data_IF_272068505813
#
_entry.id   IF_272068505813
#
_cell.length_a   1.000
_cell.length_b   1.000
_cell.length_c   1.000
_cell.angle_alpha   90.00
_cell.angle_beta   90.00
_cell.angle_gamma   90.00
#
_symmetry.space_group_name_H-M   'P 1'
#
loop_
_entity.id
_entity.type
_entity.pdbx_description
1 polymer ?
#
# COMPACT_ATOMS: atom_id res chain seq x y z
N UNK A 1 -42.44 -24.68 19.13
CA UNK A 1 -41.37 -24.75 19.55
C UNK A 1 -39.97 -23.37 19.78
N UNK A 2 -39.60 -22.77 21.04
CA UNK A 2 -38.71 -21.96 21.15
C UNK A 2 -37.54 -22.49 21.59
N UNK A 3 -36.45 -22.45 20.52
CA UNK A 3 -34.94 -22.79 20.50
C UNK A 3 -34.55 -21.61 21.80
N UNK A 4 -34.45 -22.61 23.77
CA UNK A 4 -33.46 -21.55 24.26
C UNK A 4 -32.14 -21.81 23.37
N UNK A 5 -31.42 -20.39 24.01
CA UNK A 5 -30.42 -19.81 23.70
C UNK A 5 -29.64 -19.52 24.55
N UNK A 6 -29.54 -20.13 25.83
CA UNK A 6 -28.80 -20.32 27.33
C UNK A 6 -27.42 -20.27 26.63
N UNK A 7 -26.77 -18.96 27.13
CA UNK A 7 -25.05 -19.03 26.83
C UNK A 7 -24.83 -19.75 28.18
N UNK A 8 -23.79 -20.59 27.39
CA UNK A 8 -23.05 -21.46 28.80
C UNK A 8 -21.95 -20.33 29.44
N UNK A 9 -22.62 -19.98 29.91
CA UNK A 9 -21.28 -19.08 31.28
C UNK A 9 -19.97 -20.22 31.92
N UNK A 10 -19.00 -20.16 31.25
CA UNK A 10 -18.08 -20.89 31.98
C UNK A 10 -17.44 -20.17 33.36
N UNK A 11 -17.14 -21.12 34.46
CA UNK A 11 -17.03 -19.99 35.97
C UNK A 11 -16.28 -19.32 35.80
N UNK A 12 -15.56 -18.32 35.22
CA UNK A 12 -14.93 -17.24 34.84
C UNK A 12 -15.56 -16.21 33.98
N UNK A 13 -16.73 -15.57 33.57
CA UNK A 13 -17.00 -15.00 33.37
C UNK A 13 -16.95 -14.23 31.95
N UNK A 14 -16.38 -15.12 31.00
CA UNK A 14 -15.46 -14.85 29.21
C UNK A 14 -17.04 -15.76 29.01
N UNK A 15 -17.62 -14.74 28.09
CA UNK A 15 -18.72 -15.19 26.75
C UNK A 15 -17.13 -15.35 25.86
N UNK A 16 -17.57 -16.47 24.83
CA UNK A 16 -16.46 -16.49 23.80
C UNK A 16 -16.16 -15.38 22.95
N UNK A 17 -17.33 -14.59 22.57
CA UNK A 17 -17.05 -12.88 22.31
C UNK A 17 -15.74 -12.00 22.64
N UNK A 18 -15.28 -12.69 23.83
CA UNK A 18 -14.30 -12.35 24.16
C UNK A 18 -12.45 -12.59 24.11
N UNK A 19 -12.32 -13.44 23.21
CA UNK A 19 -11.12 -14.18 23.00
C UNK A 19 -10.90 -13.65 21.42
N UNK A 20 -11.45 -13.14 20.48
CA UNK A 20 -11.37 -12.03 19.56
C UNK A 20 -10.68 -11.08 19.63
N UNK A 21 -10.91 -10.07 20.52
CA UNK A 21 -10.76 -9.05 20.67
C UNK A 21 -10.04 -8.27 22.11
N UNK A 22 -9.30 -9.20 22.93
CA UNK A 22 -8.23 -8.64 24.38
C UNK A 22 -7.36 -8.43 23.65
N UNK A 23 -6.46 -8.52 22.60
CA UNK A 23 -5.00 -8.43 22.07
C UNK A 23 -4.46 -8.01 21.69
N UNK A 24 -5.70 -6.96 20.32
CA UNK A 24 -4.86 -6.29 19.07
C UNK A 24 -4.89 -4.85 19.64
N UNK A 25 -5.78 -4.66 20.81
CA UNK A 25 -5.79 -2.94 20.88
C UNK A 25 -4.79 -1.96 20.74
N UNK A 26 -3.24 -2.66 20.35
CA UNK A 26 -2.60 -1.79 20.25
C UNK A 26 -1.30 -2.08 18.84
N UNK A 27 -2.48 -2.62 17.84
CA UNK A 27 -1.14 -2.52 16.56
C UNK A 27 -1.71 -0.56 16.05
N UNK A 28 -0.73 0.13 16.96
CA UNK A 28 -0.67 1.38 16.39
C UNK A 28 -1.13 1.56 14.80
N UNK A 29 -1.49 2.91 14.29
CA UNK A 29 -2.33 3.44 13.52
C UNK A 29 -0.89 3.50 12.26
N UNK A 30 0.14 3.92 12.72
CA UNK A 30 1.45 4.60 12.32
C UNK A 30 2.06 4.01 10.97
N UNK A 31 2.03 1.99 11.40
CA UNK A 31 2.80 1.34 9.99
C UNK A 31 2.82 1.39 9.11
N UNK A 32 1.03 1.25 8.70
CA UNK A 32 0.27 1.12 7.20
C UNK A 32 1.25 2.62 6.86
N UNK A 33 1.44 3.86 7.38
CA UNK A 33 1.27 5.07 7.07
C UNK A 33 2.92 5.22 6.64
N UNK A 34 3.24 4.60 7.17
CA UNK A 34 4.96 4.89 7.18
C UNK A 34 5.41 3.44 6.04
N UNK A 35 4.84 2.76 6.01
CA UNK A 35 5.13 1.57 5.23
C UNK A 35 4.92 2.46 3.49
N UNK A 36 3.77 3.06 3.59
CA UNK A 36 3.01 3.52 2.17
C UNK A 36 3.79 4.74 1.79
N UNK A 37 4.33 5.16 2.98
CA UNK A 37 5.63 6.64 2.76
C UNK A 37 6.87 6.04 2.29
N UNK A 38 7.16 4.88 2.50
CA UNK A 38 8.64 4.24 2.07
C UNK A 38 8.18 4.08 1.02
N UNK A 39 7.36 3.22 0.48
CA UNK A 39 7.31 2.42 -0.65
C UNK A 39 6.84 3.12 -1.89
N UNK A 40 5.99 4.47 -1.19
CA UNK A 40 6.13 5.90 -2.40
C UNK A 40 7.25 6.20 -2.72
N UNK A 41 7.97 6.74 -1.83
CA UNK A 41 9.85 7.24 -2.23
C UNK A 41 10.11 5.90 -2.78
N UNK A 42 10.21 4.66 -2.61
CA UNK A 42 11.17 4.19 -3.66
C UNK A 42 10.58 3.78 -5.18
N UNK A 43 9.31 3.96 -5.33
CA UNK A 43 8.74 4.03 -6.37
C UNK A 43 9.15 5.31 -7.08
N UNK A 44 9.15 6.49 -6.54
CA UNK A 44 9.54 7.99 -7.08
C UNK A 44 11.63 7.52 -7.49
N UNK A 45 12.21 6.98 -6.53
CA UNK A 45 13.50 7.04 -6.99
C UNK A 45 13.88 5.76 -7.95
N UNK A 46 12.81 5.10 -8.19
CA UNK A 46 12.82 4.07 -9.31
C UNK A 46 13.18 4.85 -10.51
N UNK A 47 11.27 5.36 -10.62
CA UNK A 47 11.21 6.55 -11.36
C UNK A 47 12.20 7.40 -12.58
N UNK A 48 12.88 7.90 -11.08
CA UNK A 48 14.27 8.80 -11.91
C UNK A 48 15.09 7.84 -12.36
N UNK A 49 15.12 7.18 -11.65
CA UNK A 49 16.89 6.14 -11.98
C UNK A 49 16.31 5.64 -13.77
N UNK A 50 15.35 5.02 -13.69
CA UNK A 50 14.44 4.87 -15.25
C UNK A 50 14.74 5.66 -16.22
N UNK A 51 14.31 6.81 -15.74
CA UNK A 51 13.97 8.37 -16.36
C UNK A 51 15.46 8.31 -16.83
N UNK A 52 16.82 8.58 -16.07
CA UNK A 52 18.13 9.01 -16.11
C UNK A 52 18.73 7.49 -17.36
N UNK A 53 18.44 6.55 -16.68
CA UNK A 53 18.85 5.34 -18.18
C UNK A 53 18.50 5.54 -19.27
N UNK A 54 17.14 5.44 -19.76
CA UNK A 54 16.18 5.89 -20.83
C UNK A 54 17.03 7.05 -21.21
N UNK A 55 17.33 8.09 -20.77
CA UNK A 55 17.60 9.10 -21.59
C UNK A 55 18.98 9.33 -21.96
N UNK A 56 19.73 8.56 -20.76
CA UNK A 56 21.18 8.39 -21.23
C UNK A 56 21.37 7.37 -22.63
N UNK A 57 20.64 6.32 -22.59
CA UNK A 57 20.25 5.23 -23.73
C UNK A 57 20.16 6.05 -24.87
N UNK A 58 18.92 7.30 -25.17
CA UNK A 58 18.39 7.99 -26.33
C UNK A 58 19.71 8.59 -26.80
N UNK A 59 20.41 9.30 -25.66
CA UNK A 59 21.79 10.08 -26.04
C UNK A 59 23.04 9.07 -26.83
N UNK A 60 23.39 7.87 -26.12
CA UNK A 60 24.08 7.05 -26.33
C UNK A 60 24.34 6.72 -27.41
N UNK A 61 22.71 5.98 -27.87
CA UNK A 61 21.98 4.93 -29.07
C UNK A 61 22.56 3.66 -28.62
N UNK A 62 23.11 2.86 -27.45
CA UNK A 62 22.99 1.47 -27.24
C UNK A 62 21.68 0.45 -27.14
N UNK A 63 21.97 -0.17 -26.31
CA UNK A 63 21.10 -1.08 -26.02
C UNK A 63 20.83 -0.87 -24.63
N UNK A 64 19.45 -1.11 -24.55
CA UNK A 64 18.69 -1.07 -22.90
C UNK A 64 18.15 -2.20 -23.00
N UNK A 65 17.98 -2.77 -21.43
CA UNK A 65 16.78 -3.69 -21.53
C UNK A 65 15.38 -3.12 -20.81
N UNK A 66 14.62 -3.19 -21.54
CA UNK A 66 13.15 -2.51 -21.13
C UNK A 66 12.26 -3.74 -20.32
N UNK A 67 11.36 -3.44 -19.81
CA UNK A 67 10.38 -4.81 -19.28
C UNK A 67 9.33 -4.40 -20.11
N UNK A 68 8.12 -5.19 -20.21
CA UNK A 68 6.95 -5.20 -21.35
C UNK A 68 6.12 -4.03 -20.60
N UNK A 69 6.19 -4.04 -19.85
CA UNK A 69 4.92 -2.48 -19.62
C UNK A 69 5.90 -1.51 -19.78
N UNK A 70 7.43 -0.89 -19.45
CA UNK A 70 8.25 0.34 -19.87
C UNK A 70 8.21 0.30 -21.39
N UNK A 71 8.16 -0.57 -22.30
CA UNK A 71 8.07 -0.60 -23.56
C UNK A 71 6.72 0.06 -24.18
N UNK A 72 6.11 -0.47 -23.37
CA UNK A 72 4.67 0.05 -23.53
C UNK A 72 4.29 1.32 -23.42
N UNK A 73 4.82 1.64 -22.67
CA UNK A 73 5.02 3.21 -22.33
C UNK A 73 5.78 4.03 -22.59
N UNK A 74 7.37 3.55 -23.25
CA UNK A 74 7.81 4.29 -24.15
C UNK A 74 6.64 4.68 -25.46
N UNK A 75 6.82 3.17 -26.16
CA UNK A 75 5.46 3.42 -27.35
C UNK A 75 5.07 4.34 -27.62
N UNK A 76 3.95 4.38 -26.06
CA UNK A 76 2.81 5.35 -26.32
C UNK A 76 2.98 7.15 -26.32
N UNK A 77 4.17 7.07 -25.32
CA UNK A 77 4.28 8.83 -24.56
C UNK A 77 6.07 8.76 -24.54
N UNK A 78 7.00 8.16 -25.45
CA UNK A 78 8.69 8.43 -25.00
C UNK A 78 9.14 8.00 -23.33
N UNK A 79 10.10 8.93 -23.15
CA UNK A 79 11.08 8.45 -22.42
C UNK A 79 9.75 9.27 -20.73
N UNK A 80 8.85 10.14 -21.16
CA UNK A 80 8.34 10.77 -19.92
C UNK A 80 7.26 9.92 -19.46
N UNK A 81 6.42 9.14 -20.07
CA UNK A 81 5.29 8.47 -19.68
C UNK A 81 5.50 7.48 -18.92
N UNK A 82 7.13 6.51 -18.98
CA UNK A 82 6.71 5.88 -17.57
C UNK A 82 6.80 6.03 -16.49
N UNK A 83 7.85 6.99 -16.14
CA UNK A 83 8.00 7.89 -15.15
C UNK A 83 7.22 8.64 -14.49
N UNK A 84 6.00 9.19 -15.03
CA UNK A 84 4.67 9.65 -15.20
C UNK A 84 4.03 8.68 -14.71
N UNK A 85 3.82 7.97 -15.32
CA UNK A 85 2.88 6.46 -14.39
C UNK A 85 3.38 5.76 -13.55
N UNK A 86 4.82 5.59 -13.19
CA UNK A 86 4.77 5.02 -11.51
C UNK A 86 4.99 6.57 -10.26
N UNK A 87 4.96 7.56 -10.75
CA UNK A 87 4.97 8.97 -9.49
C UNK A 87 3.14 8.47 -9.79
N UNK A 88 2.24 8.68 -10.74
CA UNK A 88 1.06 8.11 -10.22
C UNK A 88 0.59 7.47 -9.03
N UNK A 89 0.98 5.67 -10.17
CA UNK A 89 1.11 4.72 -8.46
C UNK A 89 1.42 5.44 -7.47
N UNK A 90 2.93 6.32 -6.89
CA UNK A 90 3.31 6.51 -5.59
C UNK A 90 2.20 7.29 -5.17
N UNK A 91 1.68 8.23 -6.11
CA UNK A 91 0.74 9.28 -4.91
C UNK A 91 -0.56 8.45 -4.55
N UNK A 92 -1.39 7.53 -5.14
CA UNK A 92 -2.27 6.50 -5.03
C UNK A 92 -1.96 5.58 -4.21
N UNK A 93 -0.87 4.42 -3.93
CA UNK A 93 -0.69 3.89 -2.82
C UNK A 93 -0.35 4.96 -1.40
N UNK A 94 0.08 5.96 -1.59
CA UNK A 94 0.37 7.11 -0.68
C UNK A 94 -1.27 7.53 -0.19
N UNK A 95 -1.70 7.98 -0.83
CA UNK A 95 -3.80 7.96 -0.39
C UNK A 95 -3.65 6.88 0.25
N UNK A 96 -4.04 5.60 -0.45
CA UNK A 96 -4.43 4.68 0.16
C UNK A 96 -3.80 4.39 1.59
N UNK A 97 -3.11 4.75 1.84
CA UNK A 97 -1.92 4.45 3.13
C UNK A 97 -2.63 5.87 4.46
N UNK A 98 -2.88 7.04 3.64
CA UNK A 98 -3.69 7.57 4.16
C UNK A 98 -5.05 7.34 5.06
N UNK A 99 -5.58 7.10 3.57
CA UNK A 99 -7.21 6.56 4.06
C UNK A 99 -6.85 5.39 5.35
N UNK A 100 -6.35 4.15 4.97
CA UNK A 100 -6.58 3.32 6.10
C UNK A 100 -5.78 3.77 7.64
N UNK A 101 -5.09 4.61 7.46
CA UNK A 101 -4.53 5.52 8.88
C UNK A 101 -5.87 6.10 9.31
N UNK A 102 -6.58 6.83 8.78
CA UNK A 102 -8.20 7.51 9.20
C UNK A 102 -8.71 6.83 9.41
N UNK A 103 -8.91 5.60 8.66
CA UNK A 103 -9.69 4.61 9.21
C UNK A 103 -9.46 3.83 10.16
N UNK A 104 -8.30 3.45 10.69
CA UNK A 104 -7.66 2.57 12.24
C UNK A 104 -8.23 3.94 12.90
N UNK A 105 -7.53 4.88 12.90
CA UNK A 105 -7.79 6.10 14.09
C UNK A 105 -9.50 6.62 14.13
N UNK A 106 -9.97 6.11 13.72
CA UNK A 106 -11.63 5.94 13.94
C UNK A 106 -12.16 4.88 14.65
N UNK A 107 -11.89 3.68 14.43
CA UNK A 107 -12.07 2.61 15.47
C UNK A 107 -10.89 2.47 16.37
N UNK A 108 -10.01 3.22 16.50
CA UNK A 108 -8.80 3.06 18.09
C UNK A 108 -9.81 3.97 19.05
N UNK A 109 -10.62 5.13 18.57
CA UNK A 109 -11.28 6.26 19.34
C UNK A 109 -12.83 5.82 19.47
N UNK A 110 -13.46 4.92 18.97
CA UNK A 110 -14.73 3.86 19.55
C UNK A 110 -14.42 3.06 20.44
#
# INVERSE_FOLDING_TARGET
>A
MKSNKNPVEDKYGATDADYEYSGAASRSAWPPLIFSGLLAAALVAVAWLRYDDLRQWELTGGSIRMYAIERLCYELGGVWLFPVFLICCAVLLFYAGIKQYRHRRRLIRL
#
